data_IF_654067539808
#
_entry.id   IF_654067539808
#
_cell.length_a   1.000
_cell.length_b   1.000
_cell.length_c   1.000
_cell.angle_alpha   90.00
_cell.angle_beta   90.00
_cell.angle_gamma   90.00
#
_symmetry.space_group_name_H-M   'P 1'
#
loop_
_entity.id
_entity.type
_entity.pdbx_description
1 polymer ?
#
# COMPACT_ATOMS: atom_id res chain seq x y z
N UNK A 1 8.73 -39.06 -71.99
CA UNK A 1 8.29 -39.35 -70.67
C UNK A 1 9.72 -40.18 -70.45
N UNK A 2 10.19 -39.47 -69.42
CA UNK A 2 10.06 -38.13 -68.47
C UNK A 2 11.12 -38.70 -67.31
N UNK A 3 12.09 -37.46 -67.16
CA UNK A 3 12.24 -36.34 -66.33
C UNK A 3 12.91 -37.16 -64.64
N UNK A 4 13.70 -37.90 -64.08
CA UNK A 4 14.89 -36.50 -64.42
C UNK A 4 15.68 -37.03 -63.22
N UNK A 5 17.50 -36.94 -63.10
CA UNK A 5 18.21 -36.94 -62.33
C UNK A 5 18.76 -35.11 -62.31
N UNK A 6 17.94 -34.70 -60.80
CA UNK A 6 18.24 -33.35 -60.49
C UNK A 6 18.87 -33.29 -58.84
N UNK A 7 19.77 -33.58 -58.63
CA UNK A 7 20.59 -32.61 -57.31
C UNK A 7 19.67 -31.53 -56.78
N UNK A 8 19.90 -31.74 -55.54
CA UNK A 8 19.19 -31.11 -54.64
C UNK A 8 20.17 -31.03 -52.89
N UNK A 9 21.09 -30.34 -53.29
CA UNK A 9 21.59 -29.91 -52.40
C UNK A 9 21.33 -29.60 -50.94
N UNK A 10 21.75 -29.80 -50.07
CA UNK A 10 22.05 -29.40 -48.68
C UNK A 10 21.04 -28.16 -48.34
N UNK A 11 20.33 -29.09 -47.07
CA UNK A 11 19.36 -28.96 -46.68
C UNK A 11 19.32 -28.89 -44.67
N UNK A 12 19.36 -27.80 -44.09
CA UNK A 12 19.77 -28.01 -42.81
C UNK A 12 18.29 -28.74 -42.09
N UNK A 13 18.59 -29.98 -41.35
CA UNK A 13 17.30 -29.96 -40.57
C UNK A 13 16.80 -28.64 -39.69
N UNK A 14 15.37 -28.68 -40.27
CA UNK A 14 14.31 -28.03 -39.68
C UNK A 14 13.75 -28.08 -38.60
N UNK A 15 14.16 -28.18 -37.29
CA UNK A 15 14.17 -28.17 -36.05
C UNK A 15 12.34 -27.90 -35.80
N UNK A 16 11.74 -28.62 -36.12
CA UNK A 16 9.66 -28.69 -35.67
C UNK A 16 9.73 -27.95 -33.89
N UNK A 17 9.98 -26.61 -33.67
CA UNK A 17 9.58 -26.62 -32.88
C UNK A 17 8.37 -26.98 -32.39
N UNK A 18 8.02 -27.98 -31.22
CA UNK A 18 6.85 -28.57 -30.46
C UNK A 18 6.81 -26.97 -29.64
N UNK A 19 5.96 -26.26 -29.86
CA UNK A 19 5.63 -25.26 -28.99
C UNK A 19 4.40 -25.40 -28.40
N UNK A 20 4.75 -25.89 -27.27
CA UNK A 20 3.53 -26.33 -25.82
C UNK A 20 2.33 -25.39 -25.89
N UNK A 21 1.39 -25.31 -26.63
CA UNK A 21 0.47 -24.82 -26.06
C UNK A 21 0.01 -24.06 -25.23
N UNK A 22 0.47 -23.96 -24.07
CA UNK A 22 0.53 -23.45 -22.72
C UNK A 22 1.50 -21.90 -22.82
N UNK A 23 2.52 -22.30 -23.61
CA UNK A 23 3.53 -21.34 -23.57
C UNK A 23 3.21 -19.92 -24.58
N UNK A 24 2.38 -20.63 -25.85
CA UNK A 24 1.60 -19.68 -26.44
C UNK A 24 0.66 -18.58 -26.07
N UNK A 25 -0.27 -19.54 -25.10
CA UNK A 25 -1.07 -18.92 -24.34
C UNK A 25 -0.34 -18.02 -22.98
N UNK A 26 0.47 -18.62 -22.53
CA UNK A 26 1.30 -17.34 -21.43
C UNK A 26 2.09 -16.04 -22.30
N UNK A 27 2.64 -16.30 -23.18
CA UNK A 27 2.78 -15.12 -24.45
C UNK A 27 1.82 -14.13 -24.97
N UNK A 28 0.81 -14.77 -25.13
CA UNK A 28 -0.38 -14.33 -25.67
C UNK A 28 -0.86 -13.32 -24.35
N UNK A 29 -1.09 -13.60 -23.25
CA UNK A 29 -1.84 -12.92 -21.80
C UNK A 29 -0.43 -12.16 -21.17
N UNK A 30 0.33 -12.20 -21.83
CA UNK A 30 1.97 -10.86 -20.83
C UNK A 30 1.80 -10.27 -22.04
N UNK A 31 1.28 -10.16 -23.59
CA UNK A 31 1.72 -8.93 -24.52
C UNK A 31 0.20 -8.28 -24.62
N UNK A 32 -0.83 -9.23 -23.77
CA UNK A 32 -2.09 -8.15 -23.43
C UNK A 32 -1.92 -7.42 -22.38
N UNK A 33 -1.48 -8.17 -21.35
CA UNK A 33 -0.94 -7.03 -20.02
C UNK A 33 -0.18 -6.04 -20.64
N UNK A 34 0.63 -5.96 -21.17
CA UNK A 34 2.26 -5.29 -21.24
C UNK A 34 1.55 -3.99 -22.03
N UNK A 35 0.58 -4.19 -22.80
CA UNK A 35 -0.35 -2.57 -23.35
C UNK A 35 -1.03 -1.81 -22.12
N UNK A 36 -0.82 -2.49 -20.67
CA UNK A 36 -1.48 -1.73 -19.72
C UNK A 36 -0.18 -0.99 -18.92
N UNK A 37 0.78 -1.35 -19.14
CA UNK A 37 1.91 -0.64 -18.49
C UNK A 37 2.03 0.92 -18.44
N UNK A 38 2.09 1.21 -19.82
CA UNK A 38 2.39 2.82 -20.81
C UNK A 38 0.93 3.55 -20.71
N UNK A 39 -0.23 3.10 -20.31
CA UNK A 39 -1.00 4.14 -20.08
C UNK A 39 -1.85 4.32 -18.74
N UNK A 40 -1.39 4.99 -18.30
CA UNK A 40 -2.50 5.59 -16.75
C UNK A 40 -1.82 5.53 -14.95
N UNK A 41 -0.24 6.24 -15.33
CA UNK A 41 -0.34 6.48 -14.14
C UNK A 41 0.65 7.81 -13.72
N UNK A 42 1.33 8.77 -15.16
CA UNK A 42 1.93 9.66 -14.83
C UNK A 42 0.68 10.89 -15.43
N UNK A 43 -0.05 10.84 -15.08
CA UNK A 43 -1.04 12.27 -15.20
C UNK A 43 -1.65 13.30 -14.29
N UNK A 44 -1.37 13.46 -13.03
CA UNK A 44 -2.09 13.47 -11.85
C UNK A 44 -1.29 14.29 -10.79
N UNK A 45 0.49 14.84 -11.68
CA UNK A 45 1.14 16.27 -11.61
C UNK A 45 0.83 17.18 -12.33
N UNK A 46 0.02 18.38 -12.30
CA UNK A 46 -0.04 19.38 -11.02
C UNK A 46 -1.09 20.43 -11.37
N UNK A 47 -1.28 21.27 -10.41
CA UNK A 47 -2.46 22.39 -10.28
C UNK A 47 -3.51 22.59 -9.62
N UNK A 48 -3.03 22.87 -8.66
CA UNK A 48 -4.17 23.71 -7.61
C UNK A 48 -3.57 25.10 -6.90
N UNK A 49 -4.09 26.10 -7.04
CA UNK A 49 -3.77 27.54 -6.60
C UNK A 49 -5.02 27.45 -5.04
N UNK A 50 -3.68 28.35 -4.35
CA UNK A 50 -3.79 28.01 -2.83
C UNK A 50 -5.42 28.93 -2.82
N UNK A 51 -6.22 27.70 -1.86
CA UNK A 51 -7.59 28.71 -1.39
C UNK A 51 -7.56 28.11 0.19
N UNK A 52 -8.00 28.85 1.00
CA UNK A 52 -8.19 28.84 2.50
C UNK A 52 -8.92 27.72 3.30
N UNK A 53 -8.84 27.27 3.93
CA UNK A 53 -9.40 26.17 5.33
C UNK A 53 -10.41 26.72 6.46
N UNK A 54 -11.41 27.12 5.87
CA UNK A 54 -12.27 27.22 7.43
C UNK A 54 -12.22 25.84 8.07
N UNK A 55 -12.01 26.25 9.65
CA UNK A 55 -11.76 24.93 10.40
C UNK A 55 -12.97 24.46 10.53
N UNK A 56 -13.59 23.46 10.90
CA UNK A 56 -15.03 22.87 11.72
C UNK A 56 -14.53 21.56 11.29
N UNK A 57 -14.15 20.41 11.67
CA UNK A 57 -14.71 19.62 12.37
C UNK A 57 -14.12 18.53 13.25
N UNK A 58 -14.53 18.76 14.19
CA UNK A 58 -14.14 18.15 15.67
C UNK A 58 -14.85 16.40 15.51
N UNK A 59 -14.48 15.80 16.30
CA UNK A 59 -14.91 14.61 17.02
C UNK A 59 -15.38 13.68 15.85
N UNK A 60 -15.09 12.60 15.44
CA UNK A 60 -14.96 10.95 15.60
C UNK A 60 -14.04 9.95 15.47
N UNK A 61 -13.03 10.34 16.30
CA UNK A 61 -11.74 9.08 16.36
C UNK A 61 -11.94 8.27 17.76
N UNK A 62 -13.62 8.04 18.08
CA UNK A 62 -13.56 7.28 19.34
C UNK A 62 -13.97 6.08 19.09
N UNK A 63 -14.81 5.65 17.63
CA UNK A 63 -14.81 4.65 17.49
C UNK A 63 -14.75 3.07 17.50
N UNK A 64 -13.29 3.26 17.45
CA UNK A 64 -12.37 1.82 17.73
C UNK A 64 -11.54 1.38 18.77
N UNK A 65 -11.81 2.14 19.73
CA UNK A 65 -11.22 1.98 21.51
C UNK A 65 -12.02 1.91 22.86
N UNK A 66 -12.58 1.31 22.79
CA UNK A 66 -13.33 1.13 24.10
C UNK A 66 -14.42 1.06 24.75
N UNK A 67 -14.90 -0.53 24.11
CA UNK A 67 -15.82 -1.62 25.54
C UNK A 67 -17.04 -0.89 25.71
N UNK A 68 -18.38 -1.50 25.85
CA UNK A 68 -19.11 -1.81 26.37
C UNK A 68 -20.56 -2.50 25.15
N UNK A 69 -19.95 -4.30 25.98
CA UNK A 69 -21.03 -5.06 25.89
C UNK A 69 -22.23 -5.56 25.00
N UNK A 70 -22.16 -6.88 24.21
CA UNK A 70 -23.29 -7.04 23.92
C UNK A 70 -23.08 -7.83 22.26
N UNK A 71 -22.44 -9.21 23.04
CA UNK A 71 -22.64 -10.74 22.09
C UNK A 71 -21.47 -10.95 21.04
N UNK A 72 -21.29 -12.24 21.35
CA UNK A 72 -20.68 -13.06 20.18
C UNK A 72 -19.30 -13.52 20.46
N UNK A 73 -18.46 -13.90 21.32
CA UNK A 73 -17.33 -14.53 21.73
C UNK A 73 -17.82 -15.66 21.42
N UNK A 74 -18.49 -16.53 20.27
CA UNK A 74 -18.56 -17.83 20.19
C UNK A 74 -17.30 -18.34 18.50
N UNK A 75 -16.20 -19.02 19.16
CA UNK A 75 -16.00 -19.93 18.26
C UNK A 75 -15.94 -20.07 16.99
N UNK A 76 -15.02 -19.42 16.05
CA UNK A 76 -15.28 -19.16 14.59
C UNK A 76 -14.34 -20.74 14.59
N UNK A 77 -14.54 -22.48 15.01
CA UNK A 77 -13.76 -23.38 14.24
C UNK A 77 -14.63 -23.97 13.13
N UNK A 78 -13.83 -24.16 12.31
CA UNK A 78 -14.22 -24.20 10.72
C UNK A 78 -15.45 -25.46 10.47
N UNK A 79 -16.23 -24.48 9.76
CA UNK A 79 -17.84 -25.36 8.59
C UNK A 79 -17.57 -25.15 7.39
N UNK A 80 -16.77 -26.01 6.47
CA UNK A 80 -17.24 -26.16 4.99
C UNK A 80 -18.63 -26.23 4.94
N UNK A 81 -19.13 -24.70 3.82
CA UNK A 81 -20.17 -24.62 3.43
C UNK A 81 -20.49 -25.72 2.55
N UNK A 82 -21.69 -26.34 2.94
CA UNK A 82 -22.20 -27.56 1.88
C UNK A 82 -22.53 -26.85 1.42
N UNK A 83 -21.78 -26.77 -0.58
CA UNK A 83 -23.01 -26.60 -1.86
C UNK A 83 -23.38 -27.99 -1.74
N UNK A 84 -24.92 -27.73 -1.92
CA UNK A 84 -25.84 -29.34 -2.31
C UNK A 84 -25.44 -29.61 -3.67
N UNK A 85 -24.61 -30.41 -4.04
CA UNK A 85 -24.53 -31.39 -5.20
C UNK A 85 -25.72 -32.12 -5.30
N UNK A 86 -26.97 -31.98 -5.42
CA UNK A 86 -28.15 -33.04 -5.76
C UNK A 86 -27.61 -34.10 -6.25
N UNK A 87 -27.29 -34.91 -5.40
CA UNK A 87 -27.40 -36.66 -5.84
C UNK A 87 -28.85 -37.09 -6.26
N UNK A 88 -28.17 -37.08 -7.90
CA UNK A 88 -28.87 -38.30 -8.68
C UNK A 88 -28.40 -39.07 -8.76
N UNK A 89 -28.87 -40.25 -8.17
CA UNK A 89 -28.58 -41.70 -8.38
C UNK A 89 -28.18 -41.81 -6.83
N UNK A 90 -29.64 -42.08 -5.73
CA UNK A 90 -29.53 -42.51 -4.77
C UNK A 90 -31.19 -42.85 -3.83
N UNK A 91 -32.05 -43.63 -5.14
CA UNK A 91 -33.21 -44.40 -4.07
C UNK A 91 -34.21 -45.46 -4.65
N UNK A 92 -33.61 -46.41 -5.00
CA UNK A 92 -34.23 -47.69 -5.43
C UNK A 92 -34.04 -48.83 -4.37
N UNK A 93 -34.73 -48.88 -3.02
CA UNK A 93 -34.39 -50.25 -2.60
C UNK A 93 -35.17 -51.22 -2.99
N UNK A 94 -34.64 -52.26 -3.62
CA UNK A 94 -35.33 -53.21 -4.07
C UNK A 94 -33.98 -53.93 -4.01
N UNK A 95 -33.73 -54.82 -2.74
CA UNK A 95 -32.78 -55.96 -2.13
C UNK A 95 -33.40 -57.21 -2.52
N UNK A 96 -32.03 -57.81 -3.97
CA UNK A 96 -32.20 -59.49 -3.68
C UNK A 96 -31.05 -59.86 -3.28
N UNK A 97 -31.80 -60.88 -1.85
CA UNK A 97 -31.05 -61.73 -1.00
C UNK A 97 -29.95 -62.50 -2.18
N UNK A 98 -28.68 -61.92 -2.13
CA UNK A 98 -27.72 -62.79 -2.67
C UNK A 98 -26.55 -63.51 -1.85
N UNK A 99 -26.80 -65.21 -1.47
CA UNK A 99 -25.72 -64.94 -0.64
C UNK A 99 -24.46 -65.79 -1.21
N UNK A 100 -23.95 -64.81 -1.18
CA UNK A 100 -22.52 -64.83 -2.40
C UNK A 100 -21.16 -64.84 -1.34
N UNK A 101 -20.31 -65.66 -1.51
CA UNK A 101 -19.05 -65.06 -0.86
C UNK A 101 -18.58 -63.93 -0.16
N UNK A 102 -18.06 -63.01 1.01
CA UNK A 102 -17.37 -62.16 0.79
C UNK A 102 -16.48 -62.17 0.19
N UNK A 103 -15.76 -61.29 -0.91
CA UNK A 103 -14.11 -61.32 -0.92
C UNK A 103 -13.73 -61.02 -0.04
N UNK A 104 -12.60 -61.41 0.33
CA UNK A 104 -11.22 -61.72 1.38
C UNK A 104 -10.67 -60.09 0.67
N UNK A 105 -10.29 -59.32 1.63
CA UNK A 105 -9.74 -58.04 1.34
C UNK A 105 -7.74 -58.24 0.86
N UNK A 106 -8.01 -57.84 -0.55
CA UNK A 106 -6.64 -57.98 -1.05
C UNK A 106 -5.56 -57.56 -0.12
N UNK A 107 -4.22 -58.43 -0.21
CA UNK A 107 -3.02 -58.39 0.76
C UNK A 107 -2.33 -56.55 -0.25
N UNK A 108 -2.30 -55.62 0.47
CA UNK A 108 -2.05 -54.86 0.41
C UNK A 108 -0.75 -54.78 -0.48
N UNK A 109 -0.45 -54.57 -1.59
CA UNK A 109 0.25 -54.84 -2.81
C UNK A 109 1.14 -53.44 -2.28
N UNK A 110 2.39 -53.75 -1.72
CA UNK A 110 3.62 -52.99 -1.77
C UNK A 110 3.70 -51.78 -3.00
N UNK A 111 3.58 -50.75 -2.47
CA UNK A 111 3.83 -49.85 -4.14
C UNK A 111 4.60 -50.17 -4.13
N UNK A 112 4.44 -49.97 -5.94
CA UNK A 112 5.72 -50.04 -6.70
C UNK A 112 6.64 -49.03 -6.86
N UNK A 113 7.87 -49.34 -6.50
CA UNK A 113 9.46 -48.70 -6.09
C UNK A 113 9.04 -47.26 -7.04
N UNK A 114 8.73 -47.05 -8.49
CA UNK A 114 8.94 -46.06 -9.07
C UNK A 114 7.34 -45.24 -8.67
N UNK A 115 6.43 -45.44 -8.18
CA UNK A 115 5.65 -44.77 -7.79
C UNK A 115 6.28 -44.22 -6.25
N UNK A 116 7.00 -44.57 -5.62
CA UNK A 116 7.73 -43.97 -4.27
C UNK A 116 8.62 -43.06 -4.93
N UNK A 117 9.35 -43.18 -5.70
CA UNK A 117 10.17 -42.20 -6.11
C UNK A 117 9.48 -41.22 -6.56
N UNK A 118 8.49 -41.93 -7.40
CA UNK A 118 7.65 -40.33 -7.77
C UNK A 118 6.90 -39.24 -6.62
N UNK A 119 6.52 -40.11 -5.74
CA UNK A 119 6.11 -39.41 -4.58
C UNK A 119 7.36 -38.63 -3.70
N UNK A 120 8.36 -38.97 -3.70
CA UNK A 120 9.39 -38.37 -3.04
C UNK A 120 10.09 -37.37 -3.85
N UNK A 121 10.30 -37.72 -5.35
CA UNK A 121 10.48 -36.21 -6.28
C UNK A 121 9.20 -35.27 -6.28
N UNK A 122 8.01 -35.54 -6.41
CA UNK A 122 6.90 -34.84 -6.31
C UNK A 122 6.72 -33.90 -4.70
N UNK A 123 7.29 -34.56 -3.79
CA UNK A 123 6.91 -33.62 -2.63
C UNK A 123 7.47 -33.20 -2.34
N UNK A 124 9.31 -33.26 -2.78
CA UNK A 124 10.34 -32.66 -3.19
C UNK A 124 10.24 -31.45 -3.96
N UNK A 125 10.25 -31.51 -4.45
CA UNK A 125 9.40 -30.31 -5.66
C UNK A 125 8.68 -29.31 -5.30
N UNK A 126 7.36 -29.80 -4.48
CA UNK A 126 6.92 -29.23 -3.72
C UNK A 126 6.92 -28.54 -2.61
N UNK A 127 8.04 -29.21 -2.15
CA UNK A 127 8.53 -28.47 -0.52
C UNK A 127 9.57 -27.52 -0.74
N UNK A 128 10.35 -27.45 -2.12
CA UNK A 128 11.04 -26.55 -2.79
C UNK A 128 10.70 -24.99 -2.99
N UNK A 129 9.27 -25.32 -3.85
CA UNK A 129 8.05 -24.65 -4.12
C UNK A 129 7.72 -23.83 -2.51
N UNK A 130 7.31 -23.91 -1.98
CA UNK A 130 6.89 -23.71 -0.47
C UNK A 130 7.81 -23.23 0.32
N UNK A 131 9.03 -23.75 0.48
CA UNK A 131 10.45 -22.77 0.79
C UNK A 131 10.43 -21.70 -0.29
N UNK A 132 10.27 -21.53 -1.05
CA UNK A 132 10.85 -20.44 -2.11
C UNK A 132 9.79 -19.24 -1.48
N UNK A 133 8.51 -19.92 -1.92
CA UNK A 133 7.28 -18.91 -1.62
C UNK A 133 7.40 -18.56 -0.08
N UNK A 134 7.68 -19.10 1.09
CA UNK A 134 8.01 -18.71 2.35
C UNK A 134 8.90 -17.81 2.27
N UNK A 135 10.24 -17.56 1.64
CA UNK A 135 11.31 -17.01 1.95
C UNK A 135 10.86 -15.42 1.07
N UNK A 136 10.24 -15.87 0.24
CA UNK A 136 9.40 -14.42 -0.93
C UNK A 136 8.45 -13.79 0.33
N UNK A 137 7.09 -14.24 1.48
CA UNK A 137 6.74 -13.59 2.11
C UNK A 137 7.40 -13.55 3.04
N UNK A 138 8.65 -13.55 3.75
CA UNK A 138 9.55 -13.00 4.40
C UNK A 138 10.26 -11.83 3.95
N UNK A 139 10.53 -11.69 2.98
CA UNK A 139 11.27 -10.76 2.29
C UNK A 139 10.85 -9.46 2.43
N UNK A 140 9.18 -9.89 1.54
CA UNK A 140 8.24 -8.82 1.83
C UNK A 140 7.51 -8.38 3.34
N UNK A 141 7.30 -9.30 4.15
CA UNK A 141 7.65 -8.60 5.67
C UNK A 141 8.51 -8.07 5.93
N UNK A 142 10.19 -8.36 6.08
CA UNK A 142 11.03 -7.70 6.22
C UNK A 142 10.67 -6.09 5.31
N UNK A 143 10.63 -6.21 4.27
CA UNK A 143 10.83 -4.86 3.22
C UNK A 143 9.44 -3.79 4.40
N UNK A 144 8.17 -4.12 4.32
CA UNK A 144 7.24 -4.07 4.80
C UNK A 144 7.49 -3.16 6.11
N UNK A 145 8.00 -4.08 7.27
CA UNK A 145 8.71 -3.58 8.50
C UNK A 145 9.93 -2.57 8.83
N UNK A 146 10.59 -2.56 7.43
CA UNK A 146 11.28 -1.65 7.60
C UNK A 146 11.30 -0.56 6.84
N UNK A 147 10.24 -0.23 6.09
CA UNK A 147 9.37 0.66 5.41
C UNK A 147 8.48 1.32 6.50
N UNK A 148 7.86 1.02 7.29
CA UNK A 148 7.16 1.33 8.69
C UNK A 148 8.20 1.75 9.40
N UNK A 149 9.52 1.46 9.33
CA UNK A 149 10.65 2.04 10.79
C UNK A 149 10.92 3.27 10.29
N UNK A 150 11.26 2.77 8.80
CA UNK A 150 11.67 4.57 8.02
C UNK A 150 10.70 5.64 8.58
N UNK A 151 9.64 5.46 7.73
CA UNK A 151 8.53 5.96 8.11
C UNK A 151 8.27 6.73 9.70
N UNK A 152 8.35 5.93 10.56
CA UNK A 152 8.23 6.24 12.02
C UNK A 152 9.89 7.21 12.02
N UNK A 153 10.67 6.68 11.70
CA UNK A 153 11.97 7.68 12.18
C UNK A 153 12.11 9.13 11.43
N UNK A 154 11.83 8.97 9.82
CA UNK A 154 11.08 10.38 9.09
C UNK A 154 10.35 11.10 10.09
N UNK A 155 9.26 10.64 10.62
CA UNK A 155 8.22 11.69 11.53
C UNK A 155 8.78 12.53 12.90
N UNK A 156 9.72 11.12 13.23
CA UNK A 156 10.44 11.57 14.30
C UNK A 156 11.33 12.57 14.33
N UNK A 157 11.90 12.55 13.12
CA UNK A 157 13.26 13.37 12.75
C UNK A 157 12.12 15.03 12.45
N UNK A 158 10.86 15.05 11.56
CA UNK A 158 10.16 16.05 11.21
C UNK A 158 9.54 16.62 12.81
N UNK A 159 9.30 15.88 13.53
CA UNK A 159 8.71 16.69 14.80
C UNK A 159 9.74 17.26 15.91
N UNK A 160 11.17 16.61 15.26
CA UNK A 160 12.40 17.48 16.14
C UNK A 160 12.56 18.47 15.82
N UNK A 161 12.96 18.30 14.13
CA UNK A 161 13.05 19.64 13.59
C UNK A 161 11.83 21.20 13.62
N UNK A 162 10.45 20.30 14.03
CA UNK A 162 9.54 21.31 14.55
C UNK A 162 9.75 21.78 16.05
N UNK A 163 9.75 21.07 16.07
CA UNK A 163 10.25 21.79 18.16
C UNK A 163 11.31 22.21 17.86
N UNK A 164 12.69 21.83 16.93
CA UNK A 164 13.78 22.96 17.67
C UNK A 164 13.56 23.93 16.99
N UNK A 165 12.74 23.71 15.55
CA UNK A 165 12.47 25.41 15.19
C UNK A 165 11.81 26.43 16.28
N UNK A 166 10.82 25.61 16.49
CA UNK A 166 9.64 26.22 17.12
C UNK A 166 10.59 26.89 18.71
N UNK A 167 11.36 26.18 19.51
CA UNK A 167 12.30 26.52 20.78
C UNK A 167 13.11 27.37 19.85
N UNK A 168 14.08 27.42 18.87
CA UNK A 168 14.83 28.61 18.28
C UNK A 168 14.26 29.86 18.55
N UNK A 169 13.07 29.76 17.37
CA UNK A 169 12.05 30.73 17.27
C UNK A 169 11.44 31.85 18.25
N UNK A 170 11.11 31.05 19.61
CA UNK A 170 10.81 31.17 20.61
C UNK A 170 11.88 32.16 21.59
N UNK A 171 12.93 31.63 21.39
CA UNK A 171 14.38 31.89 21.75
C UNK A 171 14.65 33.47 21.34
N UNK A 172 14.49 33.56 19.88
CA UNK A 172 15.26 34.85 19.11
C UNK A 172 14.24 35.68 19.79
N UNK A 173 12.82 35.23 19.87
CA UNK A 173 11.81 36.02 20.62
C UNK A 173 12.31 36.77 21.53
N UNK A 174 12.16 36.06 22.31
CA UNK A 174 12.21 36.32 23.79
C UNK A 174 13.92 37.03 23.64
N UNK A 175 14.89 36.83 23.09
CA UNK A 175 16.12 37.68 22.89
C UNK A 175 15.78 39.52 22.56
N UNK A 176 14.80 39.30 21.11
CA UNK A 176 14.82 40.56 20.41
C UNK A 176 13.79 41.69 21.77
N UNK A 177 12.84 40.70 22.39
CA UNK A 177 11.67 41.09 23.39
C UNK A 177 12.85 41.70 24.63
N UNK A 178 13.72 41.00 25.05
CA UNK A 178 14.54 41.20 26.24
C UNK A 178 15.47 42.21 25.80
N UNK A 179 16.09 42.49 24.73
CA UNK A 179 17.03 43.40 24.08
C UNK A 179 16.62 44.69 23.58
N UNK A 180 15.94 45.26 24.96
CA UNK A 180 15.66 46.76 25.34
C UNK A 180 16.56 47.65 25.70
N UNK A 181 16.95 48.03 24.45
CA UNK A 181 17.73 48.94 23.89
C UNK A 181 17.14 49.94 23.67
N UNK A 182 17.08 51.34 25.18
CA UNK A 182 16.97 52.73 25.21
C UNK A 182 16.64 53.58 23.46
N UNK A 183 15.75 53.89 23.24
CA UNK A 183 15.50 54.65 21.97
C UNK A 183 14.75 53.67 21.04
N UNK A 184 14.61 52.56 20.95
CA UNK A 184 13.99 51.47 19.69
C UNK A 184 12.32 51.38 20.50
N UNK A 185 11.63 52.05 21.01
CA UNK A 185 10.21 51.52 21.51
C UNK A 185 8.94 51.80 21.31
N UNK A 186 9.19 52.78 19.55
CA UNK A 186 8.14 52.67 19.12
C UNK A 186 8.79 52.22 17.52
N UNK A 187 9.92 51.52 17.33
CA UNK A 187 10.18 50.40 16.35
C UNK A 187 9.69 48.98 16.85
N UNK A 188 9.59 49.15 18.10
CA UNK A 188 8.98 47.49 18.49
C UNK A 188 7.93 47.65 18.84
N UNK A 189 6.86 48.90 19.00
CA UNK A 189 5.56 48.78 18.70
C UNK A 189 4.64 49.16 17.47
N UNK A 190 5.91 49.88 16.16
CA UNK A 190 5.37 49.53 15.08
C UNK A 190 5.48 47.67 14.20
N UNK A 191 6.71 47.76 14.93
CA UNK A 191 6.47 45.84 14.44
C UNK A 191 5.54 44.71 15.14
N UNK A 192 4.90 45.05 16.07
CA UNK A 192 3.52 44.29 16.10
C UNK A 192 2.33 44.71 15.65
N UNK A 193 2.29 46.25 15.14
CA UNK A 193 1.67 46.87 14.42
C UNK A 193 1.34 46.43 12.75
N UNK A 194 0.11 45.89 12.10
CA UNK A 194 -0.15 45.38 11.20
C UNK A 194 -0.52 46.67 10.55
N UNK A 195 0.38 47.09 9.13
CA UNK A 195 0.53 48.28 8.66
C UNK A 195 -0.17 48.06 7.11
N UNK A 196 -1.14 46.83 6.80
CA UNK A 196 -1.43 46.40 5.74
C UNK A 196 -2.57 46.74 5.85
N UNK A 197 -3.27 47.79 4.33
CA UNK A 197 -4.12 48.74 3.97
C UNK A 197 -5.37 47.75 3.90
N UNK A 198 -5.15 46.26 3.80
CA UNK A 198 -6.06 44.85 3.10
C UNK A 198 -6.37 43.80 4.37
N UNK A 199 -5.77 44.89 5.14
CA UNK A 199 -5.81 43.66 6.44
C UNK A 199 -6.77 44.25 7.52
N UNK A 200 -7.73 45.44 7.28
CA UNK A 200 -8.43 46.24 8.06
C UNK A 200 -9.73 45.71 7.46
N UNK A 201 -10.38 44.41 6.88
CA UNK A 201 -11.40 43.97 6.32
C UNK A 201 -12.74 44.15 7.96
N UNK A 202 -12.83 45.21 8.17
CA UNK A 202 -14.31 45.25 8.75
C UNK A 202 -14.41 46.27 10.45
N UNK A 203 -13.39 46.75 10.55
CA UNK A 203 -12.55 47.31 11.95
C UNK A 203 -12.74 48.74 11.22
N UNK A 204 -13.13 49.34 12.45
CA UNK A 204 -12.99 50.92 12.80
C UNK A 204 -11.68 51.84 11.97
N UNK A 205 -11.63 52.62 11.18
CA UNK A 205 -10.56 53.47 10.51
C UNK A 205 -9.67 53.67 11.57
N UNK A 206 -8.68 52.94 11.12
CA UNK A 206 -7.34 52.86 12.18
C UNK A 206 -6.28 53.68 11.26
N UNK A 207 -6.54 54.56 10.18
CA UNK A 207 -5.27 54.68 9.25
C UNK A 207 -4.60 56.29 9.94
N UNK A 208 -5.25 57.25 10.60
CA UNK A 208 -4.83 57.90 11.23
C UNK A 208 -3.87 57.44 12.83
N UNK A 209 -4.23 56.21 13.40
CA UNK A 209 -3.54 55.14 14.10
C UNK A 209 -2.01 55.26 13.80
N UNK A 210 -2.64 54.35 12.64
CA UNK A 210 -0.98 53.89 11.43
C UNK A 210 -0.02 54.96 11.53
N UNK A 211 -0.53 55.83 10.54
CA UNK A 211 0.04 57.48 10.30
C UNK A 211 0.71 58.04 11.11
N UNK A 212 0.18 58.18 12.90
CA UNK A 212 0.50 58.22 14.27
C UNK A 212 1.93 57.62 14.19
N UNK A 213 1.77 56.30 14.49
CA UNK A 213 2.75 55.46 15.19
C UNK A 213 3.34 55.49 14.16
N UNK A 214 3.53 55.23 12.50
CA UNK A 214 4.73 55.33 11.37
C UNK A 214 5.92 56.90 12.37
N UNK A 215 5.16 57.71 12.06
CA UNK A 215 5.74 59.42 12.32
C UNK A 215 6.57 58.84 14.23
N UNK A 216 6.37 58.41 14.87
CA UNK A 216 6.93 58.41 16.17
C UNK A 216 7.71 57.11 16.00
N UNK A 217 7.78 56.36 14.83
CA UNK A 217 8.58 55.40 14.66
C UNK A 217 10.08 55.87 13.86
N UNK A 218 9.90 57.29 13.38
CA UNK A 218 10.81 57.70 12.56
C UNK A 218 11.46 58.96 12.68
N UNK A 219 10.65 59.29 13.83
CA UNK A 219 10.65 60.50 14.29
C UNK A 219 11.58 60.72 16.23
N UNK A 220 11.40 59.35 16.70
CA UNK A 220 11.24 59.15 17.78
C UNK A 220 10.21 60.35 18.64
N UNK A 221 9.75 60.55 20.07
CA UNK A 221 9.35 61.10 20.79
C UNK A 221 10.18 62.03 21.31
N UNK A 222 10.20 63.50 20.54
CA UNK A 222 11.15 64.59 20.67
C UNK A 222 10.37 65.00 22.44
N UNK A 223 12.00 65.08 23.03
CA UNK A 223 11.52 65.29 24.31
C UNK A 223 12.10 66.54 24.83
#
# INVERSE_FOLDING_TARGET
MADGLGDFEDQPAQQQQEEDPAAAFLAREQDELAGLEDDDVAGLQEETPAAQVPSAMDDNLDFLSGGGDGGGLADFEGEPSQQQNEDIFGADQGQPQSNGPVPTPAPRREEPEKIRKWREEQKAMLEKKDAEAERLREEWKKEAADELRKWYAQREEQLEKTKASNRSAEEAFREEVAESNPGQEWERVARMCDFNPKSSKGSKDTGRMRSILLHLKQEGLQR
#
